data_IF_849049821919
#
_entry.id   IF_849049821919
#
_cell.length_a   1.000
_cell.length_b   1.000
_cell.length_c   1.000
_cell.angle_alpha   90.00
_cell.angle_beta   90.00
_cell.angle_gamma   90.00
#
_symmetry.space_group_name_H-M   'P 1'
#
loop_
_entity.id
_entity.type
_entity.pdbx_description
1 polymer ?
#
# COMPACT_ATOMS: atom_id res chain seq x y z
N UNK A 1 38.59 22.35 -49.50
CA UNK A 1 38.92 22.06 -48.43
C UNK A 1 38.52 22.37 -46.91
N UNK A 2 38.25 23.82 -46.89
CA UNK A 2 37.73 24.19 -45.25
C UNK A 2 36.86 24.23 -45.31
N UNK A 3 35.56 23.86 -46.06
CA UNK A 3 34.16 24.25 -46.05
C UNK A 3 33.37 22.71 -45.48
N UNK A 4 34.33 21.77 -45.89
CA UNK A 4 34.36 20.33 -45.53
C UNK A 4 35.19 19.91 -44.32
N UNK A 5 35.54 20.62 -43.95
CA UNK A 5 36.14 20.23 -42.37
C UNK A 5 35.29 21.52 -41.30
N UNK A 6 34.40 22.32 -41.81
CA UNK A 6 32.97 23.05 -40.83
C UNK A 6 32.09 22.36 -40.56
N UNK A 7 31.66 21.28 -42.36
CA UNK A 7 30.51 20.33 -42.17
C UNK A 7 31.14 19.31 -41.07
N UNK A 8 32.21 18.73 -40.91
CA UNK A 8 32.51 17.73 -40.18
C UNK A 8 32.60 18.04 -38.66
N UNK A 9 32.63 19.32 -38.43
CA UNK A 9 32.92 19.79 -36.87
C UNK A 9 31.89 20.01 -36.24
N UNK A 10 30.57 21.04 -37.38
CA UNK A 10 29.46 20.75 -37.28
C UNK A 10 28.75 18.69 -36.82
N UNK A 11 28.71 18.25 -37.49
CA UNK A 11 28.34 17.35 -37.47
C UNK A 11 28.62 16.47 -36.10
N UNK A 12 29.87 16.59 -35.90
CA UNK A 12 30.16 16.00 -34.92
C UNK A 12 29.91 17.10 -33.47
N UNK A 13 29.76 18.30 -33.16
CA UNK A 13 29.07 18.60 -32.65
C UNK A 13 27.41 17.82 -32.20
N UNK A 14 26.84 17.79 -33.43
CA UNK A 14 25.48 17.32 -32.94
C UNK A 14 25.24 15.98 -32.52
N UNK A 15 26.32 14.95 -32.83
CA UNK A 15 26.77 14.00 -31.94
C UNK A 15 27.15 13.56 -31.11
N UNK A 16 27.74 14.87 -30.31
CA UNK A 16 28.61 14.85 -29.37
C UNK A 16 26.38 14.89 -27.81
N UNK A 17 25.99 15.38 -28.23
CA UNK A 17 24.43 15.72 -27.57
C UNK A 17 23.90 14.27 -27.28
N UNK A 18 24.85 13.39 -26.59
CA UNK A 18 24.45 12.00 -25.76
C UNK A 18 22.96 12.03 -25.29
N UNK A 19 21.87 12.57 -25.91
CA UNK A 19 20.92 11.72 -24.91
C UNK A 19 20.92 11.41 -23.75
N UNK A 20 21.18 11.96 -22.42
CA UNK A 20 20.92 11.22 -21.35
C UNK A 20 19.34 10.65 -21.59
N UNK A 21 19.55 9.51 -20.98
CA UNK A 21 18.45 8.69 -21.09
C UNK A 21 17.26 9.25 -20.21
N UNK A 22 16.39 10.06 -20.64
CA UNK A 22 15.29 11.02 -19.88
C UNK A 22 14.69 9.85 -19.14
N UNK A 23 15.29 9.69 -17.67
CA UNK A 23 14.08 8.91 -17.02
C UNK A 23 12.51 9.60 -17.04
N UNK A 24 12.40 8.81 -17.82
CA UNK A 24 10.71 9.19 -17.92
C UNK A 24 10.21 8.66 -16.71
N UNK A 25 10.41 9.95 -15.82
CA UNK A 25 9.60 9.83 -14.69
C UNK A 25 8.33 8.82 -14.28
N UNK A 26 8.32 8.35 -14.30
CA UNK A 26 7.57 6.85 -14.01
C UNK A 26 6.59 7.92 -13.06
N UNK A 27 5.41 8.45 -12.88
CA UNK A 27 4.69 9.21 -12.01
C UNK A 27 4.50 7.90 -10.79
N UNK A 28 5.03 8.12 -9.86
CA UNK A 28 5.32 7.33 -8.53
C UNK A 28 3.72 7.60 -7.97
N UNK A 29 2.75 6.90 -8.51
CA UNK A 29 1.46 6.96 -8.24
C UNK A 29 1.24 6.18 -6.88
N UNK A 30 2.02 6.45 -5.64
CA UNK A 30 1.74 5.74 -4.69
C UNK A 30 0.44 5.05 -4.38
N UNK A 31 0.14 3.80 -3.33
CA UNK A 31 -1.26 3.68 -2.94
C UNK A 31 -1.46 4.54 -2.25
N UNK A 32 -3.00 5.13 -2.45
CA UNK A 32 -3.16 6.11 -1.00
C UNK A 32 -2.71 5.84 0.77
N UNK A 33 -2.45 6.46 1.46
CA UNK A 33 -2.07 6.33 2.27
C UNK A 33 -3.27 5.83 3.32
N UNK A 34 -4.42 6.49 3.34
CA UNK A 34 -5.44 6.71 4.10
C UNK A 34 -6.41 6.40 3.06
N UNK A 35 -7.56 5.58 3.21
CA UNK A 35 -8.66 5.24 2.84
C UNK A 35 -9.49 5.94 2.96
N UNK A 36 -10.71 5.75 2.02
CA UNK A 36 -11.92 6.38 2.75
C UNK A 36 -12.35 6.12 3.75
N UNK A 37 -12.27 4.95 4.21
CA UNK A 37 -12.96 4.10 5.69
C UNK A 37 -12.16 5.33 7.08
N UNK A 38 -10.73 5.11 6.60
CA UNK A 38 -9.88 5.88 7.26
C UNK A 38 -10.95 7.32 7.72
N UNK A 39 -10.78 8.03 6.66
CA UNK A 39 -11.58 9.42 7.03
C UNK A 39 -13.05 9.29 7.71
N UNK A 40 -13.80 8.40 7.28
CA UNK A 40 -14.91 8.33 7.70
C UNK A 40 -15.10 8.04 9.71
N UNK A 41 -14.11 6.71 9.49
CA UNK A 41 -14.22 6.31 11.27
C UNK A 41 -13.39 7.38 11.72
N UNK A 42 -12.29 8.59 11.41
CA UNK A 42 -12.16 9.47 12.28
C UNK A 42 -12.19 10.40 12.23
N UNK A 43 -13.62 10.83 11.55
CA UNK A 43 -14.14 11.91 11.33
C UNK A 43 -15.09 12.38 12.68
N UNK A 44 -15.01 13.61 13.19
CA UNK A 44 -15.53 14.08 14.68
C UNK A 44 -16.75 14.49 14.30
N UNK A 45 -17.51 15.01 12.88
CA UNK A 45 -18.35 15.14 12.36
C UNK A 45 -18.35 14.63 11.20
N UNK A 46 -20.28 13.94 10.76
CA UNK A 46 -20.60 13.38 9.55
C UNK A 46 -21.76 13.72 9.27
N UNK A 47 -22.11 14.53 7.84
CA UNK A 47 -23.38 15.26 7.50
C UNK A 47 -23.34 14.68 6.20
N UNK A 48 -24.82 13.91 5.53
CA UNK A 48 -25.19 14.12 5.02
C UNK A 48 -26.10 16.21 4.36
N UNK A 49 -25.55 16.65 2.94
CA UNK A 49 -25.41 17.76 2.64
C UNK A 49 -25.81 17.98 1.41
N UNK A 50 -26.75 18.68 1.07
CA UNK A 50 -27.47 19.16 -0.22
C UNK A 50 -26.87 20.63 -0.89
N UNK A 51 -27.49 21.05 -2.19
CA UNK A 51 -26.45 21.88 -2.25
C UNK A 51 -27.50 23.42 -1.79
N UNK A 52 -26.97 24.66 -1.25
CA UNK A 52 -28.22 25.72 -0.60
C UNK A 52 -28.60 25.90 -1.72
N UNK A 53 -30.20 26.04 -1.42
CA UNK A 53 -31.34 27.13 -2.09
C UNK A 53 -31.04 28.31 -2.45
N UNK A 54 -30.07 28.76 -1.25
CA UNK A 54 -30.04 30.23 -0.85
C UNK A 54 -28.57 30.89 -1.43
N UNK A 55 -27.35 29.79 -1.50
CA UNK A 55 -26.29 29.86 -1.75
C UNK A 55 -25.92 29.35 -2.69
N UNK A 56 -25.17 29.18 -3.73
CA UNK A 56 -24.59 28.06 -4.98
C UNK A 56 -23.37 27.42 -5.00
N UNK A 57 -22.63 28.57 -3.82
CA UNK A 57 -21.00 28.11 -2.93
C UNK A 57 -21.42 27.46 -1.64
N UNK A 58 -22.64 26.90 -1.29
CA UNK A 58 -22.59 25.95 -0.22
C UNK A 58 -23.45 25.21 0.18
N UNK A 59 -22.87 24.19 0.57
CA UNK A 59 -24.03 22.89 0.78
C UNK A 59 -24.27 22.97 2.52
N UNK A 60 -25.88 22.79 2.29
CA UNK A 60 -26.94 22.93 4.26
C UNK A 60 -27.12 21.10 4.05
N UNK A 61 -26.49 21.13 5.48
CA UNK A 61 -26.71 19.98 6.04
C UNK A 61 -28.32 19.53 6.04
N UNK A 62 -28.49 17.79 5.82
CA UNK A 62 -29.72 17.44 5.76
C UNK A 62 -29.82 16.73 6.56
N UNK A 63 -29.11 15.97 7.09
CA UNK A 63 -29.07 15.00 7.96
C UNK A 63 -27.59 14.45 8.85
N UNK A 64 -27.50 14.77 10.17
CA UNK A 64 -26.50 14.28 11.06
C UNK A 64 -25.98 13.10 10.88
N UNK A 65 -25.33 12.19 10.67
CA UNK A 65 -24.61 11.24 10.92
C UNK A 65 -24.18 10.66 12.41
N UNK A 66 -23.22 11.64 12.75
CA UNK A 66 -21.86 11.67 13.17
C UNK A 66 -21.91 13.36 13.78
N UNK A 67 -21.63 13.15 15.68
CA UNK A 67 -22.06 14.18 16.29
C UNK A 67 -23.34 14.70 16.27
N UNK A 68 -23.87 15.60 16.93
CA UNK A 68 -24.91 16.55 17.24
C UNK A 68 -25.00 17.60 16.19
N UNK A 69 -26.63 18.10 16.30
CA UNK A 69 -26.57 19.08 15.48
C UNK A 69 -26.32 20.48 16.01
N UNK A 70 -26.20 20.68 17.32
CA UNK A 70 -25.05 22.25 18.30
C UNK A 70 -23.86 22.03 17.31
N UNK A 71 -23.11 20.78 17.44
CA UNK A 71 -21.84 20.33 16.94
C UNK A 71 -21.74 20.96 15.36
N UNK A 72 -23.07 20.43 14.34
CA UNK A 72 -22.59 21.21 13.20
C UNK A 72 -22.84 22.32 13.03
N UNK A 73 -23.41 23.48 13.67
CA UNK A 73 -23.94 24.68 13.82
C UNK A 73 -23.01 25.49 14.25
N UNK A 74 -21.79 25.16 15.11
CA UNK A 74 -20.82 25.65 15.56
C UNK A 74 -19.58 25.54 14.81
N UNK A 75 -19.67 25.07 13.42
CA UNK A 75 -18.54 24.49 13.08
C UNK A 75 -18.41 25.34 11.25
N UNK A 76 -17.68 25.89 11.15
CA UNK A 76 -17.57 26.62 9.62
C UNK A 76 -18.44 26.35 8.97
N UNK A 77 -19.09 26.95 7.84
CA UNK A 77 -20.02 26.73 6.82
C UNK A 77 -19.47 25.27 5.67
N UNK A 78 -19.92 24.85 5.24
CA UNK A 78 -19.56 23.56 4.61
C UNK A 78 -20.01 24.23 3.14
N UNK A 79 -18.61 24.02 2.64
CA UNK A 79 -17.96 24.93 1.19
C UNK A 79 -18.35 23.57 0.03
N UNK A 80 -19.45 24.36 -1.02
CA UNK A 80 -19.62 23.50 -2.22
C UNK A 80 -18.51 23.40 -2.84
N UNK A 81 -17.69 21.62 -2.12
CA UNK A 81 -16.74 21.08 -2.82
C UNK A 81 -17.38 19.96 -3.94
N UNK A 82 -17.62 20.18 -5.24
CA UNK A 82 -18.57 19.77 -6.13
C UNK A 82 -17.40 19.96 -7.74
N UNK A 83 -16.96 19.04 -7.68
CA UNK A 83 -16.64 18.56 -9.90
C UNK A 83 -17.77 18.49 -10.65
N UNK A 84 -17.46 19.12 -11.72
CA UNK A 84 -18.78 18.85 -13.17
C UNK A 84 -19.37 17.77 -13.24
N UNK A 85 -19.06 16.67 -12.94
CA UNK A 85 -19.66 15.05 -12.30
C UNK A 85 -20.63 15.13 -11.11
N UNK A 86 -20.22 15.81 -10.21
CA UNK A 86 -21.18 15.67 -8.83
C UNK A 86 -22.41 17.12 -9.28
N UNK A 87 -22.13 18.03 -10.07
CA UNK A 87 -22.90 18.95 -10.52
C UNK A 87 -23.86 18.70 -11.49
N UNK A 88 -23.67 17.94 -12.24
CA UNK A 88 -24.49 17.45 -13.28
C UNK A 88 -25.53 16.57 -12.63
N UNK A 89 -24.88 15.49 -12.02
CA UNK A 89 -25.54 14.64 -10.78
C UNK A 89 -26.86 15.01 -9.79
N UNK A 90 -26.58 16.25 -9.32
CA UNK A 90 -27.67 17.10 -8.46
C UNK A 90 -28.47 17.98 -9.23
N UNK A 91 -28.39 18.54 -10.52
CA UNK A 91 -29.22 18.87 -11.91
C UNK A 91 -30.24 17.77 -12.41
N UNK A 92 -29.48 16.83 -12.22
CA UNK A 92 -30.49 15.18 -12.88
C UNK A 92 -31.15 14.78 -11.97
N UNK A 93 -30.72 14.74 -10.74
CA UNK A 93 -31.49 14.63 -9.04
C UNK A 93 -31.09 15.83 -8.15
N UNK A 94 -32.30 16.67 -7.90
CA UNK A 94 -32.07 17.53 -7.17
C UNK A 94 -32.07 16.98 -5.61
N UNK A 95 -32.30 16.13 -4.98
CA UNK A 95 -33.23 15.56 -3.96
C UNK A 95 -31.64 14.52 -3.41
N UNK A 96 -30.37 14.60 -4.29
CA UNK A 96 -29.44 13.78 -4.20
C UNK A 96 -28.37 14.55 -2.95
N UNK A 97 -28.02 13.61 -2.11
CA UNK A 97 -26.81 14.11 -1.26
C UNK A 97 -25.17 13.61 -0.94
N UNK A 98 -24.65 14.69 -0.48
CA UNK A 98 -23.16 14.27 -0.68
C UNK A 98 -22.87 13.93 0.90
N UNK A 99 -21.99 12.83 1.31
CA UNK A 99 -21.42 12.79 2.29
C UNK A 99 -19.87 13.74 2.57
N UNK A 100 -20.62 14.67 3.63
CA UNK A 100 -19.33 15.63 4.13
C UNK A 100 -18.56 15.12 5.52
N UNK A 101 -17.43 14.91 5.41
CA UNK A 101 -17.04 14.91 7.00
C UNK A 101 -15.50 15.80 7.53
N UNK A 102 -15.85 15.94 8.71
CA UNK A 102 -15.04 17.42 9.48
C UNK A 102 -14.73 16.48 10.44
N UNK A 103 -13.19 17.13 10.51
CA UNK A 103 -12.22 16.93 11.15
C UNK A 103 -11.69 15.39 11.53
N UNK A 104 -10.98 14.78 10.32
CA UNK A 104 -10.44 13.56 9.89
C UNK A 104 -8.92 13.81 10.45
N UNK A 105 -8.85 12.97 12.00
CA UNK A 105 -7.63 12.63 13.01
C UNK A 105 -6.49 12.25 12.63
N UNK A 106 -6.19 12.32 10.87
CA UNK A 106 -4.92 11.51 10.73
C UNK A 106 -3.48 12.43 10.31
N UNK A 107 -1.98 12.03 10.48
CA UNK A 107 -1.27 12.85 10.31
C UNK A 107 -0.37 12.45 8.70
N UNK A 108 -0.27 13.30 7.93
CA UNK A 108 0.82 12.60 6.87
C UNK A 108 1.98 11.79 7.55
N UNK A 109 2.95 11.40 6.48
CA UNK A 109 4.04 10.75 6.55
C UNK A 109 4.83 11.47 7.41
N UNK A 110 5.08 12.62 7.34
CA UNK A 110 5.84 13.76 8.03
C UNK A 110 5.55 13.89 9.27
N UNK A 111 4.26 13.89 9.62
CA UNK A 111 3.92 13.78 11.32
C UNK A 111 2.92 15.05 11.27
N UNK A 112 2.67 15.70 9.72
CA UNK A 112 1.96 16.81 9.94
C UNK A 112 -0.04 16.49 10.20
N UNK A 113 -0.67 17.33 10.72
CA UNK A 113 -1.91 17.00 10.78
C UNK A 113 -2.49 17.41 9.16
N UNK A 114 -3.20 16.68 9.15
CA UNK A 114 -4.19 17.33 7.45
C UNK A 114 -5.37 18.30 8.01
N UNK A 115 -5.68 19.08 7.32
CA UNK A 115 -6.67 20.38 7.79
C UNK A 115 -7.67 19.71 8.43
N UNK A 116 -8.13 20.00 9.73
CA UNK A 116 -9.11 19.55 10.29
C UNK A 116 -10.50 20.63 9.49
N UNK A 117 -10.62 20.66 8.69
CA UNK A 117 -12.00 21.39 7.30
C UNK A 117 -12.78 20.54 7.34
N UNK A 118 -13.57 20.75 6.52
CA UNK A 118 -14.78 19.76 5.85
C UNK A 118 -13.99 19.28 5.10
N UNK A 119 -14.14 17.84 4.33
CA UNK A 119 -13.49 17.47 3.35
C UNK A 119 -15.11 16.28 2.90
N UNK A 120 -15.37 16.81 1.26
CA UNK A 120 -15.70 16.08 0.52
C UNK A 120 -15.66 14.49 0.89
N UNK A 121 -16.68 13.26 0.97
CA UNK A 121 -16.87 11.88 0.99
C UNK A 121 -17.38 11.50 -0.85
N UNK A 122 -18.52 11.36 -0.64
CA UNK A 122 -18.93 10.84 -1.60
C UNK A 122 -20.48 11.50 -1.76
N UNK A 123 -20.98 11.60 -3.51
CA UNK A 123 -22.02 11.57 -3.58
C UNK A 123 -23.05 10.15 -3.13
N UNK A 124 -23.92 10.38 -2.56
CA UNK A 124 -24.87 9.43 -2.09
C UNK A 124 -25.86 8.31 -3.36
N UNK A 125 -25.52 7.17 -2.63
CA UNK A 125 -26.29 6.06 -4.01
C UNK A 125 -26.86 5.15 -2.72
N UNK A 126 -27.61 4.24 -3.26
CA UNK A 126 -27.66 3.26 -2.14
C UNK A 126 -26.64 2.09 -2.04
N UNK A 127 -26.08 1.80 -2.83
CA UNK A 127 -24.77 1.02 -2.43
C UNK A 127 -23.42 1.58 -1.33
N UNK A 128 -23.72 2.74 -1.60
CA UNK A 128 -22.82 3.97 -0.97
C UNK A 128 -23.59 4.28 0.62
N UNK A 129 -24.68 3.94 0.83
CA UNK A 129 -25.58 4.15 2.15
C UNK A 129 -25.62 2.74 2.78
N UNK A 130 -25.05 1.88 2.21
CA UNK A 130 -25.41 0.12 3.00
C UNK A 130 -23.75 0.10 3.50
N UNK A 131 -22.98 0.57 2.59
CA UNK A 131 -21.47 0.79 3.33
C UNK A 131 -21.30 1.35 4.03
N UNK A 132 -21.87 2.59 4.27
CA UNK A 132 -21.63 3.77 5.10
C UNK A 132 -22.06 3.39 6.26
N UNK A 133 -23.24 2.44 6.03
CA UNK A 133 -24.01 2.33 7.43
C UNK A 133 -23.27 1.10 7.91
N UNK A 134 -22.62 0.06 7.29
CA UNK A 134 -22.24 -0.91 7.87
C UNK A 134 -20.78 -0.73 8.40
N UNK A 135 -20.00 0.33 7.77
CA UNK A 135 -18.75 0.80 8.16
C UNK A 135 -18.65 1.27 9.78
N UNK A 136 -20.11 2.25 9.85
CA UNK A 136 -20.04 2.77 11.05
C UNK A 136 -20.22 2.04 12.51
N UNK A 137 -21.52 0.63 11.67
CA UNK A 137 -21.79 -0.13 12.97
C UNK A 137 -20.38 -1.03 13.55
N UNK A 138 -19.81 -1.64 12.45
CA UNK A 138 -18.80 -2.29 12.76
C UNK A 138 -17.25 -1.56 12.50
N UNK A 139 -16.94 -0.75 11.98
CA UNK A 139 -15.82 -0.53 12.22
C UNK A 139 -15.02 0.42 13.02
N UNK A 140 -15.78 0.84 14.28
CA UNK A 140 -15.54 1.83 15.14
C UNK A 140 -14.23 0.90 15.92
N UNK A 141 -13.78 0.28 16.05
CA UNK A 141 -12.83 -0.84 16.83
C UNK A 141 -11.46 -0.41 15.80
N UNK A 142 -12.15 -0.55 15.04
CA UNK A 142 -10.52 -0.52 13.31
C UNK A 142 -10.27 0.61 13.42
N UNK A 143 -10.45 1.73 13.46
CA UNK A 143 -10.00 3.04 13.75
C UNK A 143 -8.93 3.34 15.16
N UNK A 144 -9.22 2.49 16.14
CA UNK A 144 -8.45 2.42 17.40
C UNK A 144 -6.93 1.96 17.46
N UNK A 145 -6.89 1.28 15.74
CA UNK A 145 -5.61 0.30 16.09
C UNK A 145 -5.84 -0.99 16.98
N UNK A 146 -6.61 -1.70 17.63
CA UNK A 146 -6.62 -2.65 18.03
C UNK A 146 -7.60 -3.62 17.42
N UNK A 147 -7.34 -3.93 15.99
CA UNK A 147 -8.48 -4.42 15.86
C UNK A 147 -8.96 -5.64 15.51
N UNK A 148 -9.82 -6.56 15.40
CA UNK A 148 -9.60 -7.97 14.84
C UNK A 148 -9.73 -7.69 13.52
N UNK A 149 -8.36 -7.68 12.68
CA UNK A 149 -8.07 -7.77 11.56
C UNK A 149 -8.68 -8.62 10.72
N UNK A 150 -9.16 -9.69 10.93
CA UNK A 150 -9.86 -10.55 9.85
C UNK A 150 -11.47 -9.82 9.64
N UNK A 151 -12.01 -10.03 10.84
CA UNK A 151 -13.81 -9.05 10.62
C UNK A 151 -13.47 -7.92 9.39
N UNK A 152 -12.19 -7.05 10.02
CA UNK A 152 -11.89 -6.03 8.17
C UNK A 152 -11.53 -6.37 7.11
N UNK A 153 -10.96 -7.85 6.96
CA UNK A 153 -10.67 -8.04 6.22
C UNK A 153 -12.11 -8.81 5.19
N UNK A 154 -12.43 -9.45 6.54
CA UNK A 154 -14.13 -9.94 5.68
C UNK A 154 -14.71 -8.67 5.34
N UNK A 155 -15.02 -7.95 5.87
CA UNK A 155 -15.90 -6.64 5.50
C UNK A 155 -15.37 -6.12 3.94
N UNK A 156 -14.43 -5.74 4.07
CA UNK A 156 -13.66 -5.31 2.47
C UNK A 156 -13.81 -6.30 1.18
N UNK A 157 -13.77 -7.41 1.83
CA UNK A 157 -13.40 -8.29 0.36
C UNK A 157 -14.79 -8.43 -0.22
N UNK A 158 -15.80 -8.27 0.36
CA UNK A 158 -17.07 -8.52 -0.43
C UNK A 158 -16.99 -6.89 -1.22
N UNK A 159 -16.42 -6.21 -1.03
CA UNK A 159 -16.60 -4.67 -1.99
C UNK A 159 -15.15 -4.97 -3.35
N UNK A 160 -14.38 -5.94 -3.13
CA UNK A 160 -13.08 -5.99 -4.19
C UNK A 160 -13.43 -5.97 -5.33
N UNK A 161 -15.33 -7.05 -5.87
CA UNK A 161 -15.46 -6.78 -7.08
C UNK A 161 -16.55 -6.08 -7.38
N UNK A 162 -16.91 -4.85 -6.51
CA UNK A 162 -17.80 -3.91 -6.41
C UNK A 162 -17.76 -3.17 -7.77
N UNK A 163 -19.31 -3.11 -8.04
CA UNK A 163 -19.39 -2.25 -9.70
C UNK A 163 -18.90 -0.68 -9.03
N UNK A 164 -19.22 -0.26 -8.26
CA UNK A 164 -18.62 1.12 -7.68
C UNK A 164 -17.51 1.40 -7.61
N UNK A 165 -16.53 2.13 -8.16
CA UNK A 165 -14.94 2.10 -8.34
C UNK A 165 -14.56 2.65 -6.81
N UNK A 166 -15.40 3.80 -6.22
CA UNK A 166 -15.03 4.31 -4.86
C UNK A 166 -15.31 3.04 -3.77
N UNK A 167 -15.90 2.50 -3.75
CA UNK A 167 -16.39 1.24 -2.70
C UNK A 167 -15.07 0.32 -3.15
N UNK A 168 -14.82 -0.16 -4.20
CA UNK A 168 -13.58 -0.93 -4.72
C UNK A 168 -12.09 -0.61 -4.53
N UNK A 169 -12.16 0.52 -4.81
CA UNK A 169 -10.69 1.32 -4.31
C UNK A 169 -10.50 1.35 -2.96
N UNK A 170 -11.50 2.18 -1.88
CA UNK A 170 -11.21 1.87 -0.18
C UNK A 170 -10.57 0.50 0.07
N UNK A 171 -12.09 -0.82 -1.01
CA UNK A 171 -10.90 -2.05 -0.58
C UNK A 171 -10.10 -2.49 -0.64
N UNK A 172 -9.65 -2.03 -1.76
CA UNK A 172 -8.07 -2.31 -2.01
C UNK A 172 -7.50 -1.58 -1.31
N UNK A 173 -7.48 -0.75 -1.09
CA UNK A 173 -6.36 0.00 0.03
C UNK A 173 -6.39 -0.76 1.12
N UNK A 174 -7.20 -1.29 2.06
CA UNK A 174 -7.45 -1.90 3.42
C UNK A 174 -7.20 -3.47 3.11
N UNK A 175 -7.37 -3.81 2.19
CA UNK A 175 -6.93 -5.14 1.77
C UNK A 175 -5.21 -5.25 1.97
N UNK A 176 -4.55 -4.35 1.09
CA UNK A 176 -3.22 -4.25 0.53
C UNK A 176 -2.68 -3.64 1.87
N UNK A 177 -3.24 -3.56 3.16
CA UNK A 177 -3.07 -2.62 4.39
C UNK A 177 -2.47 -4.20 5.61
N UNK A 178 -3.46 -5.00 4.80
CA UNK A 178 -3.82 -6.60 5.92
C UNK A 178 -2.92 -7.54 5.50
N UNK A 179 -2.20 -7.73 6.79
CA UNK A 179 -1.01 -9.05 6.80
C UNK A 179 -1.42 -9.74 5.85
N UNK A 180 -0.26 -10.54 4.82
CA UNK A 180 -0.88 -11.30 3.70
C UNK A 180 -1.29 -12.71 4.34
N UNK A 181 -0.98 -13.09 5.64
CA UNK A 181 -1.42 -14.96 5.62
C UNK A 181 -3.12 -14.35 5.96
N UNK A 182 -3.85 -13.39 6.97
CA UNK A 182 -5.13 -12.91 6.46
C UNK A 182 -5.64 -13.23 5.14
N UNK A 183 -5.05 -12.76 4.21
CA UNK A 183 -5.80 -12.75 2.32
C UNK A 183 -5.55 -14.20 2.05
N UNK A 184 -5.17 -15.12 2.52
CA UNK A 184 -4.41 -16.35 2.28
C UNK A 184 -6.39 -16.88 1.39
N UNK A 185 -7.43 -16.67 2.44
CA UNK A 185 -8.34 -16.85 2.21
C UNK A 185 -9.29 -16.55 1.55
N UNK A 186 -9.14 -15.80 0.80
CA UNK A 186 -9.40 -14.76 -0.22
C UNK A 186 -9.04 -15.34 -1.91
N UNK A 187 -8.60 -16.84 -2.04
CA UNK A 187 -8.20 -17.32 -3.01
C UNK A 187 -9.53 -17.58 -4.06
N UNK A 188 -9.27 -16.75 -5.40
CA UNK A 188 -10.08 -16.90 -6.29
C UNK A 188 -11.24 -16.07 -6.10
N UNK A 189 -11.52 -15.05 -4.94
CA UNK A 189 -12.32 -13.97 -4.90
C UNK A 189 -12.93 -13.38 -5.54
N UNK A 190 -11.52 -12.70 -6.40
CA UNK A 190 -11.63 -11.40 -7.68
C UNK A 190 -11.27 -12.41 -9.10
N UNK A 191 -12.45 -11.79 -9.62
CA UNK A 191 -12.64 -12.74 -11.09
C UNK A 191 -10.60 -12.58 -11.39
N UNK A 192 -9.64 -13.25 -11.98
CA UNK A 192 -8.39 -13.22 -12.23
C UNK A 192 -8.47 -12.27 -13.74
N UNK A 193 -9.19 -12.46 -14.61
CA UNK A 193 -9.64 -11.33 -15.68
C UNK A 193 -9.50 -10.37 -14.75
N UNK A 194 -10.28 -9.71 -14.08
CA UNK A 194 -10.70 -8.39 -13.75
C UNK A 194 -9.09 -7.87 -13.08
N UNK A 195 -8.59 -8.97 -12.15
CA UNK A 195 -6.94 -8.37 -11.59
C UNK A 195 -6.43 -7.95 -12.56
N UNK A 196 -6.02 -8.78 -13.77
CA UNK A 196 -5.30 -8.26 -15.10
C UNK A 196 -5.42 -7.59 -16.08
N UNK A 197 -6.74 -6.80 -16.32
CA UNK A 197 -7.37 -5.76 -16.92
C UNK A 197 -7.10 -4.91 -16.13
N UNK A 198 -7.22 -4.65 -14.64
CA UNK A 198 -6.65 -3.25 -13.63
C UNK A 198 -5.13 -3.47 -13.58
N UNK A 199 -4.13 -4.21 -13.58
CA UNK A 199 -2.86 -4.13 -13.43
C UNK A 199 -2.58 -3.83 -15.15
N UNK A 200 -3.33 -4.02 -16.17
CA UNK A 200 -3.08 -3.11 -17.69
C UNK A 200 -3.65 -1.59 -17.72
N UNK A 201 -4.36 -1.52 -16.74
CA UNK A 201 -5.04 0.25 -16.78
C UNK A 201 -3.81 1.09 -16.04
N UNK A 202 -3.53 2.34 -16.66
CA UNK A 202 -2.78 2.85 -16.55
C UNK A 202 -3.54 4.52 -15.08
N UNK A 203 -4.85 4.22 -15.45
CA UNK A 203 -5.56 4.78 -14.21
C UNK A 203 -5.77 3.96 -12.97
N UNK A 204 -5.40 2.65 -12.83
CA UNK A 204 -5.28 1.68 -11.41
C UNK A 204 -3.61 1.42 -11.30
N UNK A 205 -2.84 2.37 -11.74
CA UNK A 205 -1.91 2.20 -11.49
C UNK A 205 -1.57 2.50 -9.87
N UNK A 206 -1.89 3.36 -8.78
CA UNK A 206 -1.98 3.19 -7.49
C UNK A 206 -2.03 2.42 -6.53
N UNK A 207 -3.22 1.23 -7.33
CA UNK A 207 -3.51 -0.03 -6.40
C UNK A 207 -3.11 -1.34 -7.40
N UNK A 208 -1.88 -0.81 -7.79
CA UNK A 208 -0.96 -2.55 -8.19
C UNK A 208 -0.40 -3.29 -7.10
N UNK A 209 0.04 -2.33 -5.74
CA UNK A 209 0.37 -3.20 -4.19
C UNK A 209 -0.55 -4.17 -4.68
N UNK A 210 -2.06 -3.78 -3.78
CA UNK A 210 -3.09 -4.77 -4.08
C UNK A 210 -3.47 -5.94 -4.79
N UNK A 211 -3.20 -5.12 -6.02
CA UNK A 211 -3.56 -6.12 -6.92
C UNK A 211 -2.53 -7.64 -7.71
N UNK A 212 -1.65 -7.27 -7.12
CA UNK A 212 -0.16 -7.99 -6.91
C UNK A 212 -0.34 -9.19 -5.85
N UNK A 213 -0.85 -8.49 -4.69
CA UNK A 213 -1.17 -9.44 -3.99
C UNK A 213 -2.34 -10.39 -4.03
N UNK A 214 -3.51 -9.99 -4.58
CA UNK A 214 -4.69 -10.88 -4.97
C UNK A 214 -4.25 -11.90 -6.21
N UNK A 215 -3.51 -11.24 -6.77
CA UNK A 215 -3.38 -12.27 -7.80
C UNK A 215 -2.26 -13.44 -7.42
N UNK A 216 -1.10 -13.27 -6.67
CA UNK A 216 -0.29 -14.22 -5.96
C UNK A 216 -1.28 -15.28 -5.21
N UNK A 217 -2.80 -15.04 -5.14
CA UNK A 217 -3.34 -15.81 -4.09
C UNK A 217 -4.44 -16.66 -5.18
N UNK A 218 -4.30 -16.10 -6.74
CA UNK A 218 -5.38 -17.21 -7.67
C UNK A 218 -4.83 -18.50 -7.88
N UNK A 219 -5.48 -19.32 -8.25
CA UNK A 219 -5.41 -20.63 -8.56
C UNK A 219 -5.49 -20.80 -10.03
N UNK A 220 -5.86 -19.35 -10.80
CA UNK A 220 -5.88 -19.55 -12.47
C UNK A 220 -4.63 -19.45 -12.87
N UNK A 221 -4.11 -20.70 -13.64
CA UNK A 221 -3.12 -20.89 -14.49
C UNK A 221 -2.19 -19.60 -15.27
N UNK A 222 -3.32 -18.28 -15.38
CA UNK A 222 -2.93 -17.28 -15.76
C UNK A 222 -2.66 -16.26 -15.38
N UNK A 223 -2.96 -16.62 -14.15
CA UNK A 223 -2.77 -15.88 -12.68
C UNK A 223 -1.43 -15.98 -12.68
N UNK A 224 -0.91 -17.03 -12.34
CA UNK A 224 0.52 -17.77 -11.96
C UNK A 224 1.52 -17.50 -12.67
N UNK A 225 1.18 -17.71 -14.40
CA UNK A 225 1.96 -17.06 -14.77
C UNK A 225 2.50 -15.84 -15.45
N UNK A 226 1.39 -14.46 -15.04
CA UNK A 226 1.48 -13.52 -14.92
C UNK A 226 2.35 -13.40 -13.68
N UNK A 227 1.83 -13.56 -12.55
CA UNK A 227 3.03 -13.18 -11.56
C UNK A 227 4.56 -14.12 -11.80
N UNK A 228 4.22 -15.06 -12.53
CA UNK A 228 6.02 -15.61 -12.92
C UNK A 228 6.94 -14.47 -13.62
N UNK A 229 5.93 -13.53 -14.24
CA UNK A 229 6.68 -12.75 -15.42
C UNK A 229 7.04 -11.51 -14.87
N UNK A 230 6.26 -11.31 -13.93
CA UNK A 230 6.35 -9.96 -12.79
C UNK A 230 7.41 -10.13 -11.92
N UNK A 231 7.06 -11.03 -11.35
CA UNK A 231 8.66 -10.71 -9.93
C UNK A 231 9.91 -11.27 -10.80
N UNK A 232 9.55 -11.95 -11.45
CA UNK A 232 11.14 -12.22 -12.59
C UNK A 232 11.85 -10.92 -13.13
N UNK A 233 10.82 -10.34 -13.50
CA UNK A 233 11.11 -8.81 -14.07
C UNK A 233 11.14 -7.68 -12.79
N UNK A 234 10.64 -7.90 -12.07
CA UNK A 234 10.97 -6.99 -10.77
C UNK A 234 12.68 -7.42 -9.80
N UNK A 235 12.86 -8.67 -9.82
CA UNK A 235 14.08 -9.29 -9.24
C UNK A 235 15.17 -9.01 -10.15
N UNK A 236 14.86 -8.63 -11.63
CA UNK A 236 15.87 -8.69 -12.52
C UNK A 236 16.41 -6.53 -12.34
N UNK A 237 15.18 -6.10 -12.50
CA UNK A 237 15.42 -4.54 -13.24
C UNK A 237 15.21 -3.55 -11.69
N UNK A 238 14.88 -4.32 -10.57
CA UNK A 238 14.32 -3.60 -9.38
C UNK A 238 12.94 -2.88 -9.66
N UNK A 239 12.85 -1.41 -8.92
CA UNK A 239 11.62 -0.76 -9.11
C UNK A 239 10.39 -1.29 -8.72
N UNK A 240 9.47 -0.58 -9.33
CA UNK A 240 7.99 -0.18 -7.97
C UNK A 240 7.36 -1.56 -7.55
N UNK A 241 7.04 -1.72 -6.38
CA UNK A 241 6.15 -3.11 -6.13
C UNK A 241 6.83 -4.24 -6.00
N UNK A 242 8.28 -3.85 -5.87
CA UNK A 242 9.44 -5.24 -5.98
C UNK A 242 9.33 -6.05 -4.48
N UNK A 243 8.21 -5.42 -3.60
CA UNK A 243 7.95 -6.59 -2.36
C UNK A 243 6.72 -7.31 -2.42
N UNK A 244 5.28 -6.71 -3.43
CA UNK A 244 4.46 -7.02 -3.46
C UNK A 244 4.72 -8.33 -4.71
N UNK A 245 5.22 -8.50 -5.74
CA UNK A 245 6.31 -8.83 -6.43
C UNK A 245 6.60 -10.28 -5.79
N UNK A 246 7.58 -10.06 -5.19
CA UNK A 246 8.44 -11.08 -4.43
C UNK A 246 7.51 -11.81 -3.87
N UNK A 247 6.67 -11.42 -2.75
CA UNK A 247 5.53 -11.87 -2.40
C UNK A 247 4.73 -12.11 -2.71
N UNK A 248 3.91 -12.08 -4.54
CA UNK A 248 3.27 -12.67 -4.50
C UNK A 248 3.89 -14.05 -5.46
N UNK A 249 5.42 -13.96 -5.82
CA UNK A 249 6.23 -15.28 -6.17
C UNK A 249 5.98 -15.79 -5.21
N UNK A 250 6.48 -15.98 -3.91
CA UNK A 250 6.78 -16.91 -2.65
C UNK A 250 5.13 -17.62 -2.65
N UNK A 251 3.88 -16.85 -2.67
CA UNK A 251 2.61 -17.53 -2.78
C UNK A 251 2.72 -18.84 -4.25
N UNK A 252 2.97 -18.37 -5.29
CA UNK A 252 3.03 -19.07 -6.36
C UNK A 252 4.18 -20.08 -6.73
N UNK A 253 5.31 -19.85 -6.24
CA UNK A 253 6.78 -20.89 -6.51
C UNK A 253 7.22 -20.84 -5.56
N UNK A 254 7.33 -20.47 -3.92
CA UNK A 254 7.91 -21.26 -2.82
C UNK A 254 8.98 -20.61 -2.84
N UNK A 255 9.51 -22.34 -2.76
CA UNK A 255 11.14 -22.23 -2.62
C UNK A 255 11.98 -21.77 -3.58
N UNK A 256 11.58 -22.01 -4.96
CA UNK A 256 12.15 -20.97 -6.35
C UNK A 256 11.60 -19.72 -6.08
N UNK A 257 10.77 -18.92 -5.97
CA UNK A 257 10.54 -17.98 -5.64
C UNK A 257 12.15 -16.72 -4.57
N UNK A 258 11.83 -17.87 -3.53
CA UNK A 258 13.11 -17.53 -2.23
C UNK A 258 14.15 -18.04 -2.49
N UNK A 259 14.73 -17.97 -3.81
CA UNK A 259 15.99 -18.53 -4.32
C UNK A 259 16.35 -17.25 -5.04
N UNK A 260 14.95 -17.09 -5.86
CA UNK A 260 15.58 -16.04 -6.91
C UNK A 260 15.84 -14.35 -6.27
N UNK A 261 14.78 -14.78 -4.83
CA UNK A 261 15.32 -13.31 -4.60
C UNK A 261 16.01 -13.27 -3.62
N UNK A 262 17.08 -14.26 -3.62
CA UNK A 262 17.87 -14.64 -2.58
C UNK A 262 19.67 -13.98 -3.95
N UNK A 263 19.24 -14.21 -5.09
CA UNK A 263 20.15 -14.07 -6.13
C UNK A 263 19.73 -12.57 -6.40
N UNK A 264 18.58 -12.84 -6.04
CA UNK A 264 18.50 -10.80 -6.32
C UNK A 264 19.22 -9.93 -5.25
N UNK A 265 18.99 -10.03 -3.75
CA UNK A 265 19.85 -9.40 -2.74
C UNK A 265 21.90 -9.59 -3.11
N UNK A 266 21.92 -10.40 -3.38
CA UNK A 266 23.21 -10.69 -3.79
C UNK A 266 24.17 -9.30 -4.70
N UNK A 267 22.94 -8.88 -5.51
CA UNK A 267 23.63 -7.99 -6.76
C UNK A 267 23.68 -6.84 -5.95
N UNK A 268 24.96 -6.49 -6.71
CA UNK A 268 25.82 -4.82 -5.74
C UNK A 268 25.00 -3.58 -6.17
N UNK A 269 24.43 -3.71 -7.66
CA UNK A 269 23.41 -2.51 -7.59
C UNK A 269 21.73 -2.76 -6.90
N UNK A 270 21.56 -3.01 -6.09
CA UNK A 270 20.42 -2.81 -5.19
C UNK A 270 20.88 -1.54 -4.43
N UNK A 271 19.91 -0.93 -4.41
CA UNK A 271 19.17 0.15 -3.23
C UNK A 271 19.11 -0.39 -1.60
N UNK A 272 19.67 0.07 -0.56
CA UNK A 272 19.42 -0.36 0.20
C UNK A 272 17.51 -0.57 0.69
N UNK A 273 16.70 0.53 0.03
CA UNK A 273 15.54 0.04 0.25
C UNK A 273 15.08 -1.26 -0.52
N UNK A 274 15.82 -1.41 -1.71
CA UNK A 274 15.22 -2.72 -2.62
C UNK A 274 15.45 -3.80 -1.66
N UNK A 275 16.90 -3.85 -1.14
CA UNK A 275 17.16 -4.83 0.14
C UNK A 275 16.00 -4.80 0.96
N UNK A 276 15.88 -3.80 1.55
CA UNK A 276 14.41 -4.30 2.74
C UNK A 276 13.22 -4.64 2.30
N UNK A 277 12.65 -4.23 1.17
CA UNK A 277 11.89 -4.50 0.40
C UNK A 277 11.40 -5.98 0.38
N UNK A 278 13.07 -6.42 -0.37
CA UNK A 278 13.35 -8.45 -0.40
C UNK A 278 12.95 -9.12 0.93
N UNK A 279 13.69 -8.24 1.93
CA UNK A 279 13.58 -8.88 3.31
C UNK A 279 12.35 -9.24 3.61
N UNK A 280 12.01 -7.75 3.67
CA UNK A 280 10.45 -7.66 4.26
C UNK A 280 9.25 -8.88 3.36
N UNK A 281 9.56 -9.17 2.21
CA UNK A 281 9.04 -10.08 1.17
C UNK A 281 9.14 -11.69 1.58
N UNK A 282 10.47 -11.83 1.84
CA UNK A 282 11.00 -13.03 2.29
C UNK A 282 9.92 -13.19 3.87
N UNK A 283 10.19 -12.00 5.01
CA UNK A 283 9.71 -12.33 6.18
C UNK A 283 8.20 -12.66 6.12
N UNK A 284 7.44 -12.18 5.61
CA UNK A 284 5.69 -12.07 5.60
C UNK A 284 5.46 -13.31 4.83
N UNK A 285 6.50 -13.81 3.82
CA UNK A 285 6.10 -14.94 3.02
C UNK A 285 6.16 -16.54 4.29
N UNK A 286 7.26 -15.70 4.78
CA UNK A 286 7.69 -17.09 5.69
C UNK A 286 6.79 -16.99 6.82
N UNK A 287 5.80 -15.80 7.34
CA UNK A 287 4.88 -15.75 8.13
C UNK A 287 3.82 -16.42 7.43
N UNK A 288 3.79 -16.72 6.50
CA UNK A 288 2.24 -17.03 5.73
C UNK A 288 2.69 -18.46 5.07
N UNK A 289 3.38 -18.48 5.02
CA UNK A 289 3.76 -20.49 4.94
C UNK A 289 4.80 -20.72 5.10
N UNK A 290 4.94 -21.13 6.98
CA UNK A 290 5.62 -21.26 7.98
C UNK A 290 6.46 -22.62 7.53
N UNK A 291 6.24 -22.99 6.91
CA UNK A 291 6.77 -24.60 5.86
C UNK A 291 8.14 -24.09 5.25
N UNK A 292 7.96 -22.94 4.60
CA UNK A 292 9.36 -22.22 4.04
C UNK A 292 10.58 -21.36 5.05
N UNK A 293 9.97 -21.12 6.06
CA UNK A 293 10.82 -20.58 7.02
C UNK A 293 12.46 -20.66 7.21
N UNK A 294 12.68 -22.55 7.03
CA UNK A 294 13.54 -22.69 7.12
C UNK A 294 14.51 -22.55 6.29
N UNK A 295 14.19 -22.66 5.33
CA UNK A 295 14.82 -21.90 3.98
C UNK A 295 15.06 -20.83 4.09
N UNK A 296 14.18 -20.02 4.48
CA UNK A 296 14.17 -18.20 4.49
C UNK A 296 15.45 -18.09 5.33
N UNK A 297 15.46 -19.18 6.39
CA UNK A 297 16.67 -18.49 7.58
C UNK A 297 17.81 -18.75 7.06
N UNK A 298 18.16 -19.69 5.95
CA UNK A 298 18.88 -20.27 5.62
C UNK A 298 19.65 -18.92 4.89
N UNK A 299 19.17 -18.25 3.75
CA UNK A 299 18.78 -17.47 2.78
C UNK A 299 19.77 -16.15 4.22
N UNK A 300 18.65 -15.69 4.98
CA UNK A 300 19.06 -14.64 5.75
C UNK A 300 20.34 -14.83 6.37
N UNK A 301 21.15 -15.59 6.81
CA UNK A 301 22.17 -16.35 7.56
C UNK A 301 23.35 -15.96 6.63
N UNK A 302 23.05 -16.69 5.35
CA UNK A 302 23.91 -15.99 4.05
C UNK A 302 24.14 -14.76 4.15
N UNK A 303 22.97 -13.65 3.89
CA UNK A 303 23.09 -12.71 3.60
C UNK A 303 24.00 -11.72 5.13
N UNK A 304 23.49 -11.92 6.26
CA UNK A 304 24.26 -11.27 7.69
C UNK A 304 26.17 -11.68 7.45
N UNK A 305 25.92 -12.82 6.87
CA UNK A 305 27.87 -13.35 6.70
C UNK A 305 28.53 -12.52 5.71
N UNK A 306 27.24 -11.67 5.22
CA UNK A 306 28.13 -10.96 3.71
C UNK A 306 28.58 -9.76 3.63
N UNK A 307 27.06 -9.30 4.72
CA UNK A 307 26.65 -7.58 4.90
C UNK A 307 25.39 -7.20 5.94
N UNK A 308 26.64 -7.01 6.82
CA UNK A 308 26.00 -6.20 8.12
C UNK A 308 24.47 -5.00 8.33
N UNK A 309 25.35 -4.85 7.15
CA UNK A 309 24.08 -3.54 6.96
C UNK A 309 22.42 -3.70 6.88
N UNK A 310 22.17 -5.41 6.66
CA UNK A 310 20.80 -5.72 6.65
C UNK A 310 20.17 -6.24 7.70
N UNK A 311 21.55 -6.61 8.62
CA UNK A 311 21.57 -7.01 9.80
C UNK A 311 19.46 -6.82 10.71
N UNK A 312 19.63 -5.39 11.27
CA UNK A 312 18.53 -4.97 11.71
C UNK A 312 17.23 -5.00 10.67
N UNK A 313 16.66 -5.36 9.32
CA UNK A 313 15.92 -5.60 8.73
C UNK A 313 15.13 -6.83 9.01
N UNK A 314 16.37 -7.67 9.20
CA UNK A 314 16.53 -9.38 9.44
C UNK A 314 16.03 -9.52 10.31
N UNK A 315 16.82 -9.16 11.79
CA UNK A 315 16.36 -9.17 13.33
C UNK A 315 14.69 -8.86 13.17
N UNK A 316 14.29 -7.53 12.94
CA UNK A 316 13.02 -7.00 12.61
C UNK A 316 11.97 -8.18 12.29
N UNK A 317 12.80 -8.90 11.18
CA UNK A 317 11.50 -9.33 9.93
C UNK A 317 11.42 -11.16 10.75
N UNK A 318 12.30 -11.31 11.65
CA UNK A 318 12.46 -12.73 12.30
C UNK A 318 11.70 -12.76 13.73
N UNK A 319 11.67 -11.50 14.52
CA UNK A 319 11.42 -11.64 15.65
C UNK A 319 9.89 -11.94 15.59
N UNK A 320 8.79 -11.69 14.74
CA UNK A 320 7.69 -12.44 14.99
C UNK A 320 7.55 -14.21 14.56
N UNK A 321 8.44 -14.46 14.44
CA UNK A 321 8.90 -16.30 14.74
C UNK A 321 8.95 -16.67 15.60
N UNK A 322 9.68 -16.10 16.98
CA UNK A 322 10.28 -16.43 18.21
C UNK A 322 11.44 -17.51 18.15
N UNK A 323 12.27 -17.22 17.08
CA UNK A 323 13.03 -18.25 16.38
C UNK A 323 14.78 -17.60 17.26
N UNK A 324 15.13 -18.23 17.65
CA UNK A 324 17.10 -17.76 18.07
C UNK A 324 18.09 -18.28 17.09
N UNK A 325 17.50 -19.37 16.37
CA UNK A 325 18.14 -19.73 14.74
C UNK A 325 19.41 -18.68 14.27
N UNK A 326 19.49 -17.42 13.88
CA UNK A 326 19.91 -16.01 13.85
C UNK A 326 20.91 -15.48 15.12
N UNK A 327 20.88 -15.64 16.02
CA UNK A 327 21.05 -15.10 17.47
C UNK A 327 22.89 -14.73 17.62
N UNK A 328 23.24 -16.27 16.95
CA UNK A 328 24.79 -16.40 17.25
C UNK A 328 25.42 -15.12 15.75
N UNK A 329 24.71 -15.26 14.62
CA UNK A 329 24.96 -14.63 13.75
C UNK A 329 25.00 -12.74 14.22
N UNK A 330 23.94 -12.49 14.79
CA UNK A 330 23.46 -10.96 15.20
C UNK A 330 24.45 -10.32 16.34
N UNK A 331 25.24 -11.67 16.89
CA UNK A 331 26.04 -11.17 18.85
C UNK A 331 27.53 -11.25 17.87
N UNK A 332 27.98 -12.09 16.76
CA UNK A 332 28.84 -11.95 16.19
C UNK A 332 28.91 -10.37 15.35
N UNK A 333 28.32 -9.69 14.63
CA UNK A 333 28.16 -8.60 13.66
C UNK A 333 27.39 -7.35 15.01
N UNK A 334 27.30 -7.83 16.05
CA UNK A 334 27.00 -6.86 17.35
C UNK A 334 28.55 -6.76 18.30
N UNK A 335 29.33 -7.76 17.91
CA UNK A 335 30.62 -7.69 18.89
C UNK A 335 31.81 -6.77 17.85
N UNK A 336 31.64 -6.95 16.61
CA UNK A 336 32.32 -5.46 15.67
C UNK A 336 32.63 -4.35 15.53
N UNK A 337 31.37 -3.67 17.08
CA UNK A 337 31.82 -2.30 17.23
C UNK A 337 31.69 -1.24 16.34
N UNK A 338 31.44 -1.55 15.29
CA UNK A 338 30.78 -0.76 13.90
C UNK A 338 29.54 -0.31 13.78
N UNK A 339 28.74 -0.47 14.89
CA UNK A 339 26.89 -0.05 14.31
C UNK A 339 26.93 0.81 15.43
N UNK A 340 25.96 1.74 14.88
CA UNK A 340 25.26 3.16 15.40
C UNK A 340 24.15 2.64 16.63
N UNK A 341 24.19 3.35 17.38
CA UNK A 341 23.35 2.41 18.81
C UNK A 341 22.29 2.75 19.04
N UNK A 342 21.51 3.13 17.87
CA UNK A 342 20.19 2.67 17.38
C UNK A 342 20.33 1.22 17.07
N UNK A 343 20.87 1.02 15.84
CA UNK A 343 20.78 -0.48 15.08
C UNK A 343 21.11 -1.42 16.47
N UNK A 344 22.29 -1.42 17.09
CA UNK A 344 22.65 -1.91 18.47
C UNK A 344 21.24 -2.34 19.39
N UNK A 345 20.61 -1.23 19.54
CA UNK A 345 19.88 -1.45 20.37
C UNK A 345 18.60 -1.98 19.99
N UNK A 346 18.14 -1.91 18.72
CA UNK A 346 16.98 -2.49 17.84
C UNK A 346 17.53 -4.25 18.15
N UNK A 347 18.74 -4.60 17.71
CA UNK A 347 19.50 -5.78 17.43
C UNK A 347 18.75 -6.54 18.58
N UNK A 348 19.86 -5.64 19.81
CA UNK A 348 19.73 -6.68 21.22
C UNK A 348 18.16 -6.43 21.40
N UNK A 349 17.49 -5.83 21.36
CA UNK A 349 15.97 -6.29 21.88
C UNK A 349 14.58 -7.07 21.00
N UNK A 350 15.71 -7.13 19.45
CA UNK A 350 14.88 -8.49 18.98
C UNK A 350 15.54 -9.72 19.36
N UNK A 351 16.71 -10.24 20.00
CA UNK A 351 17.49 -11.33 20.88
C UNK A 351 16.86 -11.10 21.85
N UNK A 352 16.91 -10.81 22.56
CA UNK A 352 15.98 -10.73 24.16
C UNK A 352 14.56 -10.44 23.71
N UNK A 353 13.82 -10.47 23.03
CA UNK A 353 12.12 -10.67 23.32
C UNK A 353 12.01 -12.13 23.31
N UNK A 354 13.14 -13.30 22.95
CA UNK A 354 12.46 -14.92 23.01
C UNK A 354 13.03 -15.48 24.53
N UNK A 355 13.27 -14.36 25.01
CA UNK A 355 13.47 -15.19 26.85
C UNK A 355 11.75 -15.25 27.35
N UNK A 356 11.26 -16.17 27.59
CA UNK A 356 9.68 -16.35 28.12
C UNK A 356 10.09 -16.03 29.36
N UNK A 357 9.64 -14.71 29.82
CA UNK A 357 9.24 -14.30 31.61
C UNK A 357 8.58 -15.64 32.44
#
# INVERSE_FOLDING_TARGET
MWRVLQMFAVLALCVGFHSRPAHACGVCVELPEYSLADRILSARVIVLAAPSPDNPFRFTPVSVLKGTPEQVEALPEIPFLVDSVMRSAFRAKPGRTVLMVYGAGYQDKAGRSLPSGWTKGFLMTPDRADFLHTLRAEGQDWASGAPDRAAQVAFFSAYLSHDDRLLRNTALIEIHRAPYWLLTHLTDTVPTAQLLQDLRNPNRLAYAPALIRLLGLQSDPKAKERVRLGYQSALRSGGLNLYDWGLAGIAVDGDQAILEIEKSLERSERTADEKRFLIRSLADGGTTYPKLRPLILDVFRHHLDKDSTVAIWIALAVRPWGTNALNPNFEAIMAQNDLDPATLFLMRAAIEADEPG
#
